data_IF_329662638059
#
_entry.id   IF_329662638059
#
_cell.length_a   1.000
_cell.length_b   1.000
_cell.length_c   1.000
_cell.angle_alpha   90.00
_cell.angle_beta   90.00
_cell.angle_gamma   90.00
#
_symmetry.space_group_name_H-M   'P 1'
#
loop_
_entity.id
_entity.type
_entity.pdbx_description
1 polymer ?
#
# COMPACT_ATOMS: atom_id res chain seq x y z
N UNK A 1 -24.67 6.58 -13.21
CA UNK A 1 -23.01 6.08 -12.78
C UNK A 1 -23.13 4.60 -12.76
N UNK A 2 -22.71 3.53 -13.65
CA UNK A 2 -22.93 2.53 -13.33
C UNK A 2 -21.28 1.70 -12.73
N UNK A 3 -22.87 1.42 -11.56
CA UNK A 3 -21.43 0.79 -10.22
C UNK A 3 -20.98 -0.46 -10.99
N UNK A 4 -21.86 -1.07 -11.77
CA UNK A 4 -21.04 -2.19 -12.33
C UNK A 4 -19.04 -2.37 -13.18
N UNK A 5 -19.26 -0.99 -13.98
CA UNK A 5 -18.47 -1.02 -14.49
C UNK A 5 -17.07 -0.66 -13.73
N UNK A 6 -16.65 -0.21 -12.77
CA UNK A 6 -15.87 -0.05 -11.67
C UNK A 6 -16.01 -1.07 -10.41
N UNK A 7 -16.89 -2.05 -10.56
CA UNK A 7 -16.67 -3.57 -9.23
C UNK A 7 -16.31 -4.66 -10.11
N UNK A 8 -16.23 -4.45 -11.48
CA UNK A 8 -15.49 -5.43 -12.42
C UNK A 8 -14.05 -5.57 -11.93
N UNK A 9 -14.12 -7.22 -11.58
CA UNK A 9 -12.60 -7.78 -11.16
C UNK A 9 -11.67 -7.32 -11.66
N UNK A 10 -11.30 -7.48 -13.06
CA UNK A 10 -10.27 -6.26 -13.34
C UNK A 10 -9.85 -5.17 -13.11
N UNK A 11 -11.21 -4.22 -13.00
CA UNK A 11 -10.79 -3.39 -12.60
C UNK A 11 -10.62 -2.60 -11.13
N UNK A 12 -11.31 -3.80 -10.36
CA UNK A 12 -11.03 -3.68 -8.84
C UNK A 12 -9.43 -4.23 -8.73
N UNK A 13 -8.96 -5.02 -9.26
CA UNK A 13 -7.50 -5.15 -9.34
C UNK A 13 -6.89 -4.49 -9.84
N UNK A 14 -6.96 -3.70 -11.02
CA UNK A 14 -6.13 -2.78 -11.27
C UNK A 14 -6.17 -1.39 -10.33
N UNK A 15 -7.17 -0.86 -9.89
CA UNK A 15 -6.99 0.39 -8.85
C UNK A 15 -6.89 -0.34 -7.55
N UNK A 16 -7.15 -1.70 -6.98
CA UNK A 16 -6.15 -1.47 -6.07
C UNK A 16 -4.82 -1.89 -6.28
N UNK A 17 -4.33 -2.22 -7.11
CA UNK A 17 -2.65 -1.93 -7.15
C UNK A 17 -2.19 -0.60 -7.68
N UNK A 18 -2.91 0.17 -7.97
CA UNK A 18 -2.18 1.65 -8.34
C UNK A 18 -2.65 2.50 -6.84
N UNK A 19 -3.71 1.97 -6.07
CA UNK A 19 -3.95 2.33 -4.61
C UNK A 19 -3.11 2.31 -3.67
N UNK A 20 -2.41 0.80 -4.12
CA UNK A 20 -1.01 0.19 -3.00
C UNK A 20 0.13 1.10 -3.26
N UNK A 21 0.11 1.15 -4.74
CA UNK A 21 1.47 2.05 -5.51
C UNK A 21 1.65 3.02 -4.73
N UNK A 22 0.24 3.75 -4.92
CA UNK A 22 0.78 5.30 -4.23
C UNK A 22 0.99 5.34 -2.80
N UNK A 23 0.19 4.85 -2.17
CA UNK A 23 0.43 4.18 -0.68
C UNK A 23 1.90 3.74 -0.32
N UNK A 24 2.23 3.10 -1.34
CA UNK A 24 4.47 2.83 -0.85
C UNK A 24 4.86 3.87 -0.81
N UNK A 25 4.46 4.91 -1.96
CA UNK A 25 5.20 6.05 -2.10
C UNK A 25 5.13 6.98 -1.18
N UNK A 26 4.06 7.36 -0.91
CA UNK A 26 3.61 8.32 0.00
C UNK A 26 3.99 7.79 1.76
N UNK A 27 3.55 6.60 2.13
CA UNK A 27 4.43 5.63 3.00
C UNK A 27 5.85 6.00 3.17
N UNK A 28 6.44 5.83 2.40
CA UNK A 28 8.47 5.82 1.99
C UNK A 28 8.28 7.06 2.66
N UNK A 29 7.79 8.31 1.69
CA UNK A 29 8.36 9.61 1.73
C UNK A 29 7.51 10.11 3.55
N UNK A 30 6.68 9.66 3.91
CA UNK A 30 6.11 10.06 5.52
C UNK A 30 7.36 9.24 6.48
N UNK A 31 7.65 7.54 6.41
CA UNK A 31 9.09 7.00 7.43
C UNK A 31 10.07 7.67 6.44
N UNK A 32 10.69 7.98 5.84
CA UNK A 32 11.99 9.29 5.67
C UNK A 32 11.79 10.31 6.51
N UNK A 33 10.54 10.90 6.49
CA UNK A 33 10.72 12.32 7.45
C UNK A 33 9.98 12.16 8.80
N UNK A 34 10.43 10.78 8.96
CA UNK A 34 10.37 10.45 11.10
C UNK A 34 9.76 10.06 11.63
N UNK A 35 8.48 9.32 10.27
CA UNK A 35 6.70 8.75 10.05
C UNK A 35 5.61 9.93 10.81
N UNK A 36 5.65 10.96 9.86
CA UNK A 36 4.71 11.68 10.04
C UNK A 36 4.35 12.18 9.05
N UNK A 37 2.58 11.42 9.09
CA UNK A 37 1.69 11.58 7.55
C UNK A 37 1.98 12.42 6.57
N UNK A 38 2.69 12.74 4.92
CA UNK A 38 2.87 13.40 4.67
C UNK A 38 1.86 14.66 4.82
N UNK A 39 0.75 14.64 4.69
CA UNK A 39 -0.50 15.28 4.38
C UNK A 39 -0.24 16.78 5.41
N UNK A 40 0.17 16.38 6.44
CA UNK A 40 0.90 17.35 8.17
C UNK A 40 1.39 18.29 7.55
N UNK A 41 2.20 18.14 6.65
CA UNK A 41 3.49 19.27 6.14
C UNK A 41 2.66 20.02 5.12
N UNK A 42 2.05 19.58 4.40
CA UNK A 42 1.00 20.94 3.36
C UNK A 42 0.34 21.28 4.08
N UNK A 43 -0.16 20.69 5.27
CA UNK A 43 -1.89 21.49 5.94
C UNK A 43 -1.43 21.33 6.94
N UNK A 44 -0.76 22.00 7.83
CA UNK A 44 -0.37 22.24 9.16
C UNK A 44 -1.57 22.69 10.42
N UNK A 45 -2.81 23.02 9.84
CA UNK A 45 -3.24 23.82 10.25
C UNK A 45 -4.64 22.96 10.05
N UNK A 46 -5.04 22.18 9.62
CA UNK A 46 -6.33 21.20 9.37
C UNK A 46 -6.38 19.83 9.73
N UNK A 47 -5.95 19.97 10.74
CA UNK A 47 -6.23 18.58 11.58
C UNK A 47 -7.17 17.96 11.99
N UNK A 48 -8.34 18.66 11.94
CA UNK A 48 -10.11 17.94 12.02
C UNK A 48 -10.46 17.40 11.22
N UNK A 49 -10.23 18.06 10.11
CA UNK A 49 -11.19 17.45 9.05
C UNK A 49 -9.77 16.48 8.27
N UNK A 50 -8.32 16.70 8.51
CA UNK A 50 -7.74 15.87 7.77
C UNK A 50 -7.49 14.27 8.37
N UNK A 51 -7.52 14.51 9.87
CA UNK A 51 -7.81 13.28 10.10
C UNK A 51 -8.47 12.31 9.95
N UNK A 52 -10.00 12.43 10.22
CA UNK A 52 -10.79 11.48 9.32
C UNK A 52 -10.79 10.88 8.14
N UNK A 53 -10.50 11.92 7.35
CA UNK A 53 -9.97 11.77 6.02
C UNK A 53 -8.72 10.71 5.45
N UNK A 54 -7.50 10.96 6.50
CA UNK A 54 -6.48 9.87 6.87
C UNK A 54 -6.78 8.69 7.08
N UNK A 55 -7.56 8.11 8.14
CA UNK A 55 -7.99 7.15 8.80
C UNK A 55 -8.68 6.49 7.12
N UNK A 56 -10.14 6.95 7.13
CA UNK A 56 -10.59 6.55 5.67
C UNK A 56 -9.64 6.41 4.50
N UNK A 57 -8.84 6.88 4.34
CA UNK A 57 -7.78 6.61 2.95
C UNK A 57 -6.96 5.28 3.80
N UNK A 58 -6.71 5.18 4.76
CA UNK A 58 -6.15 4.18 5.81
C UNK A 58 -6.77 2.73 5.64
N UNK A 59 -8.30 3.12 5.90
CA UNK A 59 -9.16 1.72 5.95
C UNK A 59 -9.34 0.93 4.51
N UNK A 60 -9.80 2.13 3.33
CA UNK A 60 -9.50 1.70 1.92
C UNK A 60 -8.23 1.14 1.37
N UNK A 61 -6.94 1.38 2.18
CA UNK A 61 -5.48 1.04 1.93
C UNK A 61 -5.82 -0.61 1.92
N UNK A 62 -6.12 -0.52 3.63
CA UNK A 62 -6.01 -2.02 3.79
C UNK A 62 -7.25 -3.08 2.92
N UNK A 63 -8.15 -2.73 2.88
CA UNK A 63 -9.38 -3.29 2.17
C UNK A 63 -8.67 -3.51 0.96
N UNK A 64 -8.24 -2.84 0.23
CA UNK A 64 -7.11 -2.99 -1.70
C UNK A 64 -6.30 -3.88 -1.12
N UNK A 65 -5.29 -3.72 -0.10
CA UNK A 65 -4.42 -4.65 0.32
C UNK A 65 -4.70 -6.27 0.48
N UNK A 66 -6.06 -6.35 1.50
CA UNK A 66 -6.81 -7.67 1.92
C UNK A 66 -7.45 -8.29 0.04
N UNK A 67 -7.91 -7.82 -0.55
CA UNK A 67 -8.49 -7.87 -1.87
C UNK A 67 -7.03 -8.72 -2.69
N UNK A 68 -6.07 -7.85 -2.97
CA UNK A 68 -4.84 -8.39 -3.35
C UNK A 68 -4.39 -9.61 -2.91
N UNK A 69 -4.49 -9.58 -2.00
CA UNK A 69 -4.10 -10.62 -0.77
C UNK A 69 -4.69 -11.83 -0.97
N UNK A 70 -6.08 -11.61 -1.12
CA UNK A 70 -7.05 -12.86 -1.46
C UNK A 70 -6.69 -13.32 -2.91
N UNK A 71 -6.66 -12.26 -3.75
CA UNK A 71 -6.55 -12.74 -5.24
C UNK A 71 -5.18 -13.65 -5.30
N UNK A 72 -4.10 -12.58 -4.61
CA UNK A 72 -2.65 -13.36 -4.93
C UNK A 72 -3.39 -15.07 -4.50
N UNK A 73 -3.53 -15.38 -3.33
CA UNK A 73 -3.85 -16.41 -3.19
C UNK A 73 -4.39 -17.78 -3.70
N UNK A 74 -5.82 -17.04 -4.44
CA UNK A 74 -6.59 -17.30 -5.75
C UNK A 74 -5.95 -17.61 -7.02
N UNK A 75 -5.04 -17.00 -7.06
CA UNK A 75 -4.58 -17.07 -8.50
C UNK A 75 -3.04 -18.37 -8.39
N UNK A 76 -2.69 -19.14 -7.31
CA UNK A 76 -1.90 -20.04 -6.98
C UNK A 76 -0.93 -19.25 -6.90
N UNK A 77 -0.54 -18.17 -5.45
CA UNK A 77 0.51 -17.77 -5.36
C UNK A 77 1.45 -16.77 -6.51
N UNK A 78 0.70 -16.98 -7.80
CA UNK A 78 1.64 -16.02 -8.75
C UNK A 78 1.32 -14.24 -8.76
N UNK A 79 2.37 -13.81 -9.00
CA UNK A 79 2.33 -12.45 -9.41
C UNK A 79 2.91 -12.18 -10.75
N UNK A 80 2.50 -11.44 -11.52
CA UNK A 80 2.94 -11.16 -13.02
C UNK A 80 2.81 -12.51 -14.08
N UNK A 81 2.22 -13.46 -13.33
CA UNK A 81 1.95 -14.97 -14.23
C UNK A 81 3.19 -15.83 -13.66
N UNK A 82 4.01 -15.45 -12.39
CA UNK A 82 5.08 -16.57 -12.32
C UNK A 82 5.13 -16.41 -10.49
N UNK A 83 6.37 -17.21 -10.08
CA UNK A 83 6.56 -17.45 -8.79
C UNK A 83 8.04 -16.54 -8.38
N UNK A 84 8.22 -15.50 -9.04
CA UNK A 84 9.54 -15.16 -9.03
C UNK A 84 9.99 -14.55 -7.49
N UNK A 85 10.83 -15.19 -6.99
CA UNK A 85 10.84 -14.36 -5.47
C UNK A 85 11.01 -12.84 -5.35
N UNK A 86 11.90 -11.86 -6.02
CA UNK A 86 11.38 -10.47 -6.10
C UNK A 86 10.23 -10.15 -6.35
N UNK A 87 9.19 -10.57 -6.84
CA UNK A 87 8.22 -10.22 -7.54
C UNK A 87 7.19 -10.57 -6.31
N UNK A 88 7.54 -11.80 -5.43
CA UNK A 88 6.60 -12.23 -4.25
C UNK A 88 7.08 -11.49 -3.03
N UNK A 89 8.45 -11.07 -2.89
CA UNK A 89 8.95 -10.31 -1.73
C UNK A 89 8.52 -9.21 -1.71
N UNK A 90 8.54 -8.14 -2.96
CA UNK A 90 8.03 -6.70 -2.93
C UNK A 90 6.45 -6.39 -3.19
N UNK A 91 5.98 -8.15 -3.50
CA UNK A 91 3.69 -8.10 -3.42
C UNK A 91 4.02 -8.03 -2.00
N UNK A 92 4.42 -9.06 -1.10
CA UNK A 92 4.42 -9.21 -0.32
C UNK A 92 4.20 -7.77 1.25
N UNK A 93 5.38 -7.11 0.78
CA UNK A 93 5.92 -6.10 1.21
C UNK A 93 4.59 -4.97 0.95
N UNK A 94 3.67 -4.86 0.10
CA UNK A 94 2.71 -4.19 -0.30
C UNK A 94 2.09 -4.75 0.16
N UNK A 95 1.36 -5.52 0.24
CA UNK A 95 0.09 -6.08 0.63
C UNK A 95 0.06 -6.01 2.38
N UNK A 96 1.09 -6.42 3.49
CA UNK A 96 1.21 -6.74 4.83
C UNK A 96 1.50 -5.12 5.40
N UNK A 97 2.01 -4.14 4.49
CA UNK A 97 2.45 -2.55 5.07
C UNK A 97 0.54 -2.33 4.85
N UNK A 98 0.32 -2.63 3.71
CA UNK A 98 -1.32 -2.51 3.54
C UNK A 98 -2.49 -2.65 4.59
N UNK A 99 -2.36 -3.89 4.91
CA UNK A 99 -2.83 -4.57 5.86
C UNK A 99 -2.77 -4.05 7.31
N UNK A 100 -1.25 -3.53 7.72
CA UNK A 100 -0.97 -2.80 8.66
C UNK A 100 -1.49 -1.43 8.92
N UNK A 101 -1.35 -0.56 7.66
CA UNK A 101 -1.92 0.73 7.50
C UNK A 101 -3.56 0.53 7.97
N UNK A 102 -4.08 -0.03 7.39
CA UNK A 102 -5.76 -0.78 7.15
C UNK A 102 -6.32 -0.59 8.90
N UNK A 103 -5.30 -1.79 9.88
CA UNK A 103 -5.33 -1.77 11.23
C UNK A 103 -4.73 -0.48 11.93
N UNK A 104 -4.11 0.39 11.13
CA UNK A 104 -3.66 1.87 11.63
C UNK A 104 -4.99 2.83 11.71
N UNK A 105 -6.12 2.50 10.97
CA UNK A 105 -7.02 3.29 10.87
C UNK A 105 -8.27 2.99 11.54
N UNK A 106 -8.72 1.33 11.83
CA UNK A 106 -9.13 1.44 12.82
C UNK A 106 -8.52 1.43 14.05
N UNK A 107 -7.42 1.31 14.40
CA UNK A 107 -7.19 0.75 16.01
C UNK A 107 -6.62 2.48 16.59
N UNK A 108 -6.24 3.42 15.72
CA UNK A 108 -5.59 4.65 15.62
C UNK A 108 -4.16 4.46 16.17
N UNK A 109 -3.52 3.30 16.11
CA UNK A 109 -2.19 2.84 16.65
C UNK A 109 -1.94 1.97 15.71
N UNK A 110 -0.47 2.65 15.10
CA UNK A 110 0.13 2.10 13.58
C UNK A 110 1.04 0.73 14.92
N UNK A 111 1.01 -0.44 14.39
CA UNK A 111 1.45 -1.56 14.82
C UNK A 111 2.83 -1.69 14.71
N UNK A 112 3.20 -1.64 13.60
CA UNK A 112 4.63 -2.25 12.96
C UNK A 112 5.39 -0.50 13.79
N UNK A 113 5.38 0.63 14.09
CA UNK A 113 5.84 1.85 14.60
C UNK A 113 6.01 1.40 16.01
N UNK A 114 4.85 0.90 16.66
CA UNK A 114 4.88 0.48 18.12
C UNK A 114 5.93 -0.57 18.41
N UNK A 115 6.22 -1.33 17.61
CA UNK A 115 7.14 -2.51 17.50
C UNK A 115 8.69 -1.87 17.29
N UNK A 116 8.86 -1.39 16.01
CA UNK A 116 10.13 -0.93 15.96
C UNK A 116 10.01 0.36 15.60
N UNK A 117 10.63 1.36 16.56
CA UNK A 117 10.62 2.69 16.01
C UNK A 117 12.12 3.11 16.46
N UNK A 118 13.00 3.93 14.93
CA UNK A 118 13.72 4.53 15.23
C UNK A 118 14.60 5.28 13.26
N UNK A 119 14.77 6.05 13.42
CA UNK A 119 15.13 6.80 12.40
C UNK A 119 15.71 6.23 11.11
N UNK A 120 16.51 5.44 11.53
CA UNK A 120 17.02 4.18 11.35
C UNK A 120 16.22 3.23 10.18
N UNK A 121 15.90 2.60 11.53
CA UNK A 121 14.45 1.72 10.73
C UNK A 121 13.73 2.46 10.00
N UNK A 122 13.15 3.16 10.63
CA UNK A 122 12.50 4.32 9.08
C UNK A 122 13.10 4.53 7.83
N UNK A 123 14.01 4.45 7.84
CA UNK A 123 15.01 4.96 6.29
C UNK A 123 14.99 3.74 5.75
N UNK A 124 15.33 2.65 6.65
CA UNK A 124 15.37 0.88 6.03
C UNK A 124 14.23 1.00 5.21
N UNK A 125 12.99 1.44 6.46
CA UNK A 125 11.75 0.71 5.58
C UNK A 125 11.08 1.66 4.47
N UNK A 126 11.39 2.92 4.45
CA UNK A 126 11.58 3.88 3.43
C UNK A 126 11.68 3.36 1.94
N UNK A 127 12.89 3.11 1.96
CA UNK A 127 13.45 2.61 0.81
C UNK A 127 13.79 1.39 0.53
N UNK A 128 12.85 0.27 1.43
CA UNK A 128 11.89 -0.91 0.73
C UNK A 128 10.80 -0.59 0.42
N UNK A 129 10.41 0.52 0.38
CA UNK A 129 8.81 0.56 -0.02
C UNK A 129 8.97 1.58 -1.15
N UNK A 130 10.17 2.21 -1.48
CA UNK A 130 9.93 2.94 -2.96
C UNK A 130 10.97 1.84 -3.49
N UNK A 131 11.45 1.04 -3.32
CA UNK A 131 12.56 -0.56 -4.07
C UNK A 131 11.21 -1.07 -4.69
N UNK A 132 10.20 -1.67 -3.43
CA UNK A 132 9.00 -2.60 -4.24
C UNK A 132 8.06 -1.89 -4.49
N UNK A 133 7.56 -0.85 -4.69
CA UNK A 133 6.72 0.18 -6.06
C UNK A 133 7.50 0.18 -7.00
N UNK A 134 8.74 0.57 -7.46
CA UNK A 134 9.22 0.96 -8.36
C UNK A 134 9.87 -0.33 -8.70
N UNK A 135 9.76 -2.05 -8.53
CA UNK A 135 9.79 -3.15 -8.97
C UNK A 135 8.42 -3.48 -9.35
N UNK A 136 7.41 -3.36 -8.69
CA UNK A 136 6.19 -3.84 -8.63
C UNK A 136 5.67 -3.01 -9.82
N UNK A 137 6.11 -1.72 -10.10
CA UNK A 137 5.27 -0.98 -11.18
C UNK A 137 6.17 -1.33 -12.27
N UNK A 138 7.48 -1.28 -12.49
CA UNK A 138 8.22 -1.77 -13.66
C UNK A 138 7.61 -3.43 -14.30
N UNK A 139 7.81 -4.08 -13.58
CA UNK A 139 7.10 -5.52 -13.98
C UNK A 139 5.62 -5.48 -14.16
N UNK A 140 4.53 -4.78 -13.92
CA UNK A 140 3.43 -4.35 -14.21
C UNK A 140 3.01 -4.18 -15.65
N UNK A 141 4.00 -2.84 -15.96
CA UNK A 141 4.36 -2.50 -17.34
C UNK A 141 4.80 -3.79 -18.31
N UNK A 142 5.99 -4.53 -17.84
CA UNK A 142 5.81 -5.32 -18.82
C UNK A 142 5.38 -6.54 -18.64
N UNK A 143 4.26 -6.98 -17.88
CA UNK A 143 3.27 -7.55 -17.97
C UNK A 143 1.70 -7.30 -18.58
N UNK A 144 1.68 -6.30 -19.55
CA UNK A 144 0.38 -5.53 -20.04
C UNK A 144 -0.36 -5.13 -19.11
N UNK A 145 -0.27 -4.89 -18.21
CA UNK A 145 -0.88 -4.34 -16.52
C UNK A 145 -1.85 -5.21 -16.06
N UNK A 146 -1.03 -6.40 -15.83
CA UNK A 146 -2.19 -7.46 -15.02
C UNK A 146 -1.17 -7.67 -14.19
N UNK A 147 -1.94 -7.45 -12.78
CA UNK A 147 -1.18 -8.20 -11.91
C UNK A 147 -1.14 -9.46 -11.48
N UNK A 148 -2.14 -10.38 -11.73
CA UNK A 148 -2.52 -11.68 -12.12
C UNK A 148 -2.67 -12.67 -12.98
#
# INVERSE_FOLDING_TARGET
MDIKHHTHPDQLETYSFWWSEIRLVLAALALLMGGVPAVFLLLPFAYGITWPLLKLCWLITGAASLYLGYRWFTAGQKVFGGKKNHDLVAFGVSVISGINLGLTGLLGANIGMRILSGRLVFAIVGLLYLWAAWHLYKRYNQHGKRVF
#
